data_IF_191752765281
#
_entry.id   IF_191752765281
#
_cell.length_a   1.000
_cell.length_b   1.000
_cell.length_c   1.000
_cell.angle_alpha   90.00
_cell.angle_beta   90.00
_cell.angle_gamma   90.00
#
_symmetry.space_group_name_H-M   'P 1'
#
loop_
_entity.id
_entity.type
_entity.pdbx_description
1 polymer ?
#
# COMPACT_ATOMS: atom_id res chain seq x y z
N UNK A 1 4.10 16.21 -14.69
CA UNK A 1 3.60 15.36 -14.59
C UNK A 1 4.06 14.55 -13.66
N UNK A 2 5.16 14.34 -13.07
CA UNK A 2 5.79 13.47 -12.10
C UNK A 2 4.51 14.31 -10.44
N UNK A 3 4.04 14.68 -10.62
CA UNK A 3 2.36 14.81 -9.53
C UNK A 3 1.86 13.80 -10.05
N UNK A 4 1.22 13.66 -11.15
CA UNK A 4 0.37 12.59 -11.71
C UNK A 4 0.70 11.30 -11.61
N UNK A 5 1.78 11.37 -11.85
CA UNK A 5 2.51 9.83 -11.47
C UNK A 5 2.76 9.48 -10.24
N UNK A 6 2.67 10.44 -9.41
CA UNK A 6 2.76 9.73 -7.63
C UNK A 6 1.28 9.68 -7.48
N UNK A 7 0.47 10.22 -7.71
CA UNK A 7 -0.92 10.37 -7.17
C UNK A 7 -0.99 8.92 -7.86
N UNK A 8 -1.51 8.22 -9.74
CA UNK A 8 -1.45 7.07 -9.48
C UNK A 8 -0.63 6.13 -8.86
N UNK A 9 0.65 6.14 -8.35
CA UNK A 9 1.46 5.32 -7.55
C UNK A 9 0.57 5.03 -6.47
N UNK A 10 0.59 6.25 -5.23
CA UNK A 10 -0.13 5.75 -4.25
C UNK A 10 -1.82 5.22 -4.84
N UNK A 11 -2.32 5.62 -5.57
CA UNK A 11 -3.64 4.94 -6.21
C UNK A 11 -3.68 3.65 -6.28
N UNK A 12 -2.89 3.12 -7.24
CA UNK A 12 -2.11 2.05 -7.35
C UNK A 12 -1.63 1.02 -6.18
N UNK A 13 -0.74 1.56 -5.39
CA UNK A 13 -0.72 0.98 -4.11
C UNK A 13 -1.99 1.06 -3.36
N UNK A 14 -3.12 1.67 -2.99
CA UNK A 14 -4.10 1.44 -2.29
C UNK A 14 -4.86 -0.04 -2.77
N UNK A 15 -5.05 0.34 -4.01
CA UNK A 15 -6.15 -0.80 -4.90
C UNK A 15 -4.87 -2.34 -4.73
N UNK A 16 -3.86 -2.33 -5.01
CA UNK A 16 -3.00 -3.49 -4.80
C UNK A 16 -3.12 -3.96 -3.84
N UNK A 17 -3.29 -3.25 -1.96
CA UNK A 17 -3.14 -3.66 -1.02
C UNK A 17 -4.96 -4.29 -0.49
N UNK A 18 -5.69 -3.42 -1.16
CA UNK A 18 -7.01 -3.61 -0.65
C UNK A 18 -6.85 -5.31 -1.58
N UNK A 19 -6.80 -5.37 -2.85
CA UNK A 19 -7.16 -6.72 -3.76
C UNK A 19 -6.21 -8.27 -2.61
N UNK A 20 -5.16 -7.71 -2.37
CA UNK A 20 -4.09 -8.76 -1.92
C UNK A 20 -4.82 -9.28 -0.58
N UNK A 21 -5.43 -7.95 0.50
CA UNK A 21 -6.43 -8.22 1.51
C UNK A 21 -7.71 -9.33 1.43
N UNK A 22 -8.20 -8.62 0.65
CA UNK A 22 -9.86 -9.17 0.24
C UNK A 22 -9.60 -10.95 -0.17
N UNK A 23 -8.32 -10.80 -1.00
CA UNK A 23 -7.99 -12.42 -1.43
C UNK A 23 -7.29 -13.19 -0.26
N UNK A 24 -6.78 -12.91 0.31
CA UNK A 24 -6.66 -13.75 1.53
C UNK A 24 -7.12 -13.60 2.78
N UNK A 25 -8.12 -13.31 2.84
CA UNK A 25 -9.36 -13.46 4.04
C UNK A 25 -10.20 -14.25 2.88
N UNK A 26 -10.91 -14.29 1.39
CA UNK A 26 -11.23 -15.26 0.63
C UNK A 26 -10.32 -16.65 0.99
N UNK A 27 -9.05 -16.96 1.11
CA UNK A 27 -9.02 -18.01 0.62
C UNK A 27 -8.01 -18.78 1.81
N UNK A 28 -8.10 -17.82 3.00
CA UNK A 28 -6.68 -18.11 3.91
C UNK A 28 -7.57 -18.13 5.06
N UNK A 29 -7.76 -18.91 6.21
CA UNK A 29 -8.76 -18.64 7.31
C UNK A 29 -8.69 -17.12 7.94
N UNK A 30 -9.55 -16.26 8.19
CA UNK A 30 -9.88 -15.07 8.19
C UNK A 30 -9.11 -15.07 9.49
N UNK A 31 -9.37 -15.48 10.78
CA UNK A 31 -8.53 -15.50 12.23
C UNK A 31 -7.51 -15.23 11.63
N UNK A 32 -6.54 -16.20 11.16
CA UNK A 32 -5.24 -16.38 11.18
C UNK A 32 -4.58 -15.11 10.13
N UNK A 33 -4.62 -14.64 9.26
CA UNK A 33 -4.92 -12.98 8.64
C UNK A 33 -4.50 -12.12 9.50
N UNK A 34 -6.08 -12.10 10.01
CA UNK A 34 -6.31 -10.67 10.81
C UNK A 34 -5.39 -10.96 11.75
N UNK A 35 -4.80 -12.28 12.66
CA UNK A 35 -3.55 -12.19 13.91
C UNK A 35 -2.43 -12.00 13.33
N UNK A 36 -2.41 -12.56 11.83
CA UNK A 36 -0.71 -11.93 11.24
C UNK A 36 -0.69 -10.84 11.16
N UNK A 37 -1.71 -9.74 10.58
CA UNK A 37 -1.57 -8.67 9.79
C UNK A 37 -2.29 -7.45 10.83
N UNK A 38 -2.45 -8.19 12.57
CA UNK A 38 -2.61 -7.09 13.55
C UNK A 38 -1.77 -6.28 13.87
N UNK A 39 -0.27 -6.36 14.07
CA UNK A 39 0.36 -5.12 14.41
C UNK A 39 0.39 -4.26 13.37
N UNK A 40 0.22 -4.10 11.90
CA UNK A 40 -0.37 -3.51 10.75
C UNK A 40 -1.42 -2.60 11.18
N UNK A 41 -2.67 -3.30 11.26
CA UNK A 41 -3.50 -3.03 11.73
C UNK A 41 -4.11 -1.58 12.75
N UNK A 42 -3.31 -2.27 14.07
CA UNK A 42 -2.66 -1.46 15.32
C UNK A 42 -2.30 0.60 14.50
N UNK A 43 -1.25 -0.14 13.63
CA UNK A 43 -0.71 1.23 13.31
C UNK A 43 -1.84 1.94 12.18
N UNK A 44 -2.08 1.10 11.73
CA UNK A 44 -3.45 1.81 11.08
C UNK A 44 -4.46 2.62 11.72
N UNK A 45 -5.06 1.76 11.92
CA UNK A 45 -6.03 2.63 12.90
C UNK A 45 -5.55 3.87 13.98
N UNK A 46 -4.31 4.03 14.71
CA UNK A 46 -3.50 4.64 15.51
C UNK A 46 -3.29 5.90 14.73
N UNK A 47 -2.75 5.39 13.03
CA UNK A 47 -2.77 6.61 12.31
C UNK A 47 -3.52 7.23 12.06
N UNK A 48 -5.09 6.54 12.02
CA UNK A 48 -6.86 7.48 12.14
C UNK A 48 -6.52 8.40 13.23
N UNK A 49 -6.47 7.76 14.43
CA UNK A 49 -6.49 8.21 15.62
C UNK A 49 -5.97 9.97 15.39
N UNK A 50 -4.93 9.26 15.56
CA UNK A 50 -3.86 10.40 15.42
C UNK A 50 -4.36 11.73 14.51
N UNK A 51 -4.17 11.28 13.43
CA UNK A 51 -4.63 12.48 12.46
C UNK A 51 -6.64 12.87 13.16
N UNK A 52 -7.26 11.87 13.63
CA UNK A 52 -8.40 13.08 14.17
C UNK A 52 -8.28 13.76 15.39
N UNK A 53 -7.25 13.06 16.36
CA UNK A 53 -6.81 14.47 17.71
C UNK A 53 -5.99 15.82 16.66
N UNK A 54 -5.57 15.31 15.54
CA UNK A 54 -4.68 16.97 15.02
C UNK A 54 -5.58 17.91 14.47
N UNK A 55 -6.42 17.53 13.44
CA UNK A 55 -7.82 17.51 12.80
C UNK A 55 -8.90 18.28 13.73
N UNK A 56 -9.27 18.36 15.30
CA UNK A 56 -9.73 17.98 16.47
C UNK A 56 -11.16 17.49 15.85
N UNK A 57 -11.27 16.51 15.15
CA UNK A 57 -12.07 15.47 15.18
C UNK A 57 -12.33 14.49 16.54
N UNK A 58 -13.90 14.42 16.56
CA UNK A 58 -14.07 13.68 17.73
C UNK A 58 -14.20 12.16 17.50
N UNK A 59 -13.38 11.66 18.35
CA UNK A 59 -13.32 9.80 18.12
C UNK A 59 -14.54 9.78 18.84
N UNK A 60 -15.54 8.85 18.39
CA UNK A 60 -16.42 8.36 19.00
C UNK A 60 -16.25 6.59 19.68
N UNK A 61 -15.20 6.17 18.78
CA UNK A 61 -15.25 4.43 19.38
C UNK A 61 -13.79 4.24 18.56
N UNK A 62 -12.76 4.22 19.61
CA UNK A 62 -11.49 3.10 19.13
C UNK A 62 -11.42 1.69 19.80
N UNK A 63 -11.52 0.96 18.41
CA UNK A 63 -11.37 -0.55 19.06
C UNK A 63 -10.20 -1.14 18.25
N UNK A 64 -8.83 -1.55 18.85
CA UNK A 64 -7.72 -2.03 18.65
C UNK A 64 -7.75 -3.82 18.65
N UNK A 65 -8.37 -4.14 19.25
CA UNK A 65 -7.92 -5.04 19.98
C UNK A 65 -8.97 -6.55 19.31
N UNK A 66 -10.29 -6.18 19.44
CA UNK A 66 -11.58 -6.90 18.55
C UNK A 66 -11.15 -7.36 17.25
N UNK A 67 -11.12 -8.49 17.11
CA UNK A 67 -11.08 -9.11 15.66
C UNK A 67 -12.01 -8.98 14.55
N UNK A 68 -13.09 -8.91 15.39
CA UNK A 68 -14.41 -8.94 14.64
C UNK A 68 -15.38 -7.55 14.33
N UNK A 69 -14.56 -6.47 15.21
CA UNK A 69 -14.93 -5.09 14.86
C UNK A 69 -13.81 -3.99 15.37
N UNK A 70 -12.53 -4.80 15.14
CA UNK A 70 -10.85 -3.68 14.78
C UNK A 70 -11.76 -2.86 13.73
N UNK A 71 -11.57 -1.55 14.41
CA UNK A 71 -11.70 0.07 13.70
C UNK A 71 -11.95 1.42 14.58
N UNK A 72 -11.74 2.29 13.84
CA UNK A 72 -12.09 3.55 14.56
C UNK A 72 -13.59 4.12 14.04
N UNK A 73 -14.29 4.90 15.11
CA UNK A 73 -15.36 5.72 14.76
C UNK A 73 -14.98 6.79 14.70
N UNK A 74 -15.38 8.45 14.10
CA UNK A 74 -15.14 9.78 14.06
C UNK A 74 -16.07 9.96 13.40
N UNK A 75 -16.32 11.11 14.20
CA UNK A 75 -17.79 12.18 13.84
C UNK A 75 -17.14 13.23 12.43
N UNK A 76 -18.20 13.38 11.78
CA UNK A 76 -17.79 14.19 10.43
C UNK A 76 -17.08 15.35 10.81
N UNK A 77 -15.82 15.45 10.45
CA UNK A 77 -14.86 16.70 10.39
C UNK A 77 -14.91 17.98 10.17
N UNK A 78 -14.52 18.74 10.96
CA UNK A 78 -14.92 20.63 10.85
C UNK A 78 -14.45 20.80 9.71
N UNK A 79 -14.26 20.64 8.91
CA UNK A 79 -13.46 20.67 7.32
C UNK A 79 -13.49 20.15 6.66
N UNK A 80 -15.20 19.53 6.15
CA UNK A 80 -15.08 18.35 5.48
C UNK A 80 -14.40 18.00 3.69
N UNK A 81 -13.95 16.82 3.59
CA UNK A 81 -13.39 16.50 2.36
C UNK A 81 -11.89 16.53 3.13
N UNK A 82 -11.36 18.46 2.79
CA UNK A 82 -9.78 18.16 3.05
C UNK A 82 -9.37 17.40 4.87
N UNK A 83 -9.95 16.95 5.64
CA UNK A 83 -9.71 16.35 7.06
C UNK A 83 -10.40 15.00 6.61
N UNK A 84 -11.28 14.51 5.92
CA UNK A 84 -11.81 13.41 5.32
C UNK A 84 -10.73 12.88 5.07
N UNK A 85 -10.13 13.70 3.75
CA UNK A 85 -8.96 12.84 3.13
C UNK A 85 -7.57 12.76 3.83
N UNK A 86 -7.29 13.78 4.77
CA UNK A 86 -6.01 13.66 5.40
C UNK A 86 -6.51 12.28 6.32
N UNK A 87 -7.64 12.25 7.29
CA UNK A 87 -7.85 10.96 8.06
C UNK A 87 -7.48 9.97 7.27
N UNK A 88 -8.64 9.61 6.04
CA UNK A 88 -8.27 8.58 5.07
C UNK A 88 -7.16 8.33 4.80
N UNK A 89 -5.87 8.85 4.41
CA UNK A 89 -4.85 8.91 3.85
C UNK A 89 -3.41 8.50 5.07
N UNK A 90 -4.11 8.75 6.20
CA UNK A 90 -3.12 8.64 7.35
C UNK A 90 -2.59 7.65 7.11
N UNK A 91 -3.66 6.06 7.36
CA UNK A 91 -2.82 4.77 7.94
C UNK A 91 -1.78 4.62 6.78
N UNK A 92 -1.60 5.26 5.03
CA UNK A 92 -0.71 5.34 3.93
C UNK A 92 0.83 5.76 4.34
N UNK A 93 0.36 7.10 5.21
CA UNK A 93 1.63 7.40 5.57
C UNK A 93 2.31 6.42 7.18
N UNK A 94 1.47 6.18 7.74
CA UNK A 94 1.79 5.57 9.74
C UNK A 94 2.46 4.27 9.16
N UNK A 95 2.11 3.15 8.07
CA UNK A 95 2.28 2.03 8.10
C UNK A 95 3.87 2.20 6.96
N UNK A 96 3.61 3.50 5.78
CA UNK A 96 5.15 3.44 4.96
C UNK A 96 6.13 4.07 6.49
N UNK A 97 5.73 4.99 7.23
CA UNK A 97 6.35 5.41 8.05
C UNK A 97 7.37 3.95 8.97
N UNK A 98 6.33 3.18 9.09
CA UNK A 98 7.21 2.16 9.84
C UNK A 98 7.82 0.70 9.30
N UNK A 99 7.57 1.24 8.08
CA UNK A 99 8.17 0.31 6.97
C UNK A 99 10.11 1.18 6.82
N UNK A 100 9.76 2.50 6.67
CA UNK A 100 11.30 3.36 6.62
C UNK A 100 11.89 3.19 7.89
N UNK A 101 11.25 3.16 8.88
CA UNK A 101 12.05 3.01 10.37
C UNK A 101 12.55 1.87 10.58
N UNK A 102 11.81 0.94 10.53
CA UNK A 102 12.39 -0.88 10.31
C UNK A 102 13.46 -0.69 9.41
N UNK A 103 13.35 -0.26 7.92
CA UNK A 103 14.41 -0.52 7.55
C UNK A 103 15.57 0.07 7.80
N UNK A 104 16.00 1.27 8.52
CA UNK A 104 17.04 2.23 9.10
C UNK A 104 17.59 1.79 9.86
N UNK A 105 16.53 1.03 11.23
CA UNK A 105 16.96 0.46 12.57
C UNK A 105 17.82 -0.70 12.17
N UNK A 106 16.95 -2.10 11.10
CA UNK A 106 18.10 -3.06 10.70
C UNK A 106 19.17 -3.12 9.61
N UNK A 107 19.55 -1.59 9.31
CA UNK A 107 20.61 -1.83 8.37
C UNK A 107 20.64 -1.56 7.25
N UNK A 108 19.22 -1.15 6.56
CA UNK A 108 18.59 -1.68 5.00
C UNK A 108 18.99 -2.78 5.07
N UNK A 109 18.77 -4.17 4.83
CA UNK A 109 18.84 -5.68 5.05
C UNK A 109 18.83 -6.12 3.17
N UNK A 110 17.89 -5.21 2.77
CA UNK A 110 17.09 -5.58 1.61
C UNK A 110 16.89 -4.03 0.57
N UNK A 111 18.07 -4.12 -0.41
CA UNK A 111 17.33 -3.20 -1.46
C UNK A 111 17.16 -3.28 -2.68
N UNK A 112 15.83 -2.63 -2.68
CA UNK A 112 14.73 -3.35 -4.13
C UNK A 112 14.87 -1.85 -4.84
N UNK A 113 14.93 -2.46 -6.06
CA UNK A 113 15.95 -1.31 -7.01
C UNK A 113 14.36 -0.01 -7.44
N UNK A 114 14.45 1.01 -7.51
CA UNK A 114 13.40 1.53 -7.88
C UNK A 114 13.47 1.74 -9.37
N UNK A 115 13.05 0.81 -10.08
CA UNK A 115 12.87 0.65 -11.53
C UNK A 115 11.22 1.06 -11.97
N UNK A 116 10.62 1.45 -11.35
CA UNK A 116 8.94 1.70 -11.18
C UNK A 116 9.22 3.22 -11.97
N UNK A 117 8.13 3.88 -12.94
CA UNK A 117 8.47 4.67 -13.99
C UNK A 117 8.21 6.18 -13.31
N UNK A 118 9.35 7.41 -13.48
CA UNK A 118 8.62 8.62 -13.09
C UNK A 118 8.03 9.44 -13.84
N UNK A 119 7.34 9.18 -15.15
CA UNK A 119 6.49 9.11 -16.06
C UNK A 119 5.57 8.31 -16.70
N UNK A 120 4.61 8.75 -16.43
CA UNK A 120 3.12 7.53 -16.61
C UNK A 120 2.57 8.28 -18.19
N UNK A 121 2.33 7.80 -18.78
CA UNK A 121 1.71 8.46 -20.31
C UNK A 121 0.06 8.36 -20.38
N UNK A 122 -0.75 8.83 -20.49
CA UNK A 122 -2.04 8.37 -20.14
C UNK A 122 -3.00 8.05 -21.80
N UNK A 123 -2.40 6.92 -22.11
CA UNK A 123 -2.53 6.62 -23.57
C UNK A 123 -2.79 4.79 -23.55
N UNK A 124 -3.39 4.81 -24.27
CA UNK A 124 -3.69 3.41 -24.48
C UNK A 124 -1.92 1.90 -24.42
N UNK A 125 -0.92 2.85 -25.20
CA UNK A 125 0.28 2.09 -24.78
C UNK A 125 0.97 2.97 -23.55
N UNK A 126 0.81 3.58 -22.60
CA UNK A 126 1.03 4.39 -21.45
C UNK A 126 0.68 3.03 -20.45
N UNK A 127 -0.82 2.07 -20.82
CA UNK A 127 -1.21 1.74 -19.67
C UNK A 127 -0.39 -0.03 -20.26
N UNK A 128 -0.16 -0.26 -21.53
CA UNK A 128 0.81 -1.33 -21.58
C UNK A 128 2.19 -1.65 -20.84
N UNK A 129 2.53 -0.15 -21.31
CA UNK A 129 3.63 0.15 -20.57
C UNK A 129 3.76 0.32 -19.38
N UNK A 130 2.73 0.60 -18.56
CA UNK A 130 2.50 0.39 -16.88
C UNK A 130 2.58 -1.22 -16.28
N UNK A 131 1.62 -1.81 -17.53
CA UNK A 131 1.46 -2.99 -17.21
C UNK A 131 2.98 -4.19 -16.96
N UNK A 132 3.54 -3.71 -18.21
CA UNK A 132 4.90 -4.41 -18.36
C UNK A 132 6.08 -3.75 -17.56
N UNK A 133 5.60 -2.59 -16.89
CA UNK A 133 6.76 -2.24 -15.33
C UNK A 133 6.29 -2.54 -14.32
N UNK A 134 5.03 -3.31 -14.14
CA UNK A 134 4.63 -3.99 -12.91
C UNK A 134 5.36 -5.22 -13.11
N UNK A 135 5.48 -5.93 -14.41
CA UNK A 135 5.91 -7.04 -14.57
C UNK A 135 7.26 -7.22 -14.41
N UNK A 136 8.18 -6.75 -14.97
CA UNK A 136 9.61 -6.01 -14.56
C UNK A 136 9.75 -5.80 -13.30
N UNK A 137 9.03 -5.30 -12.50
CA UNK A 137 9.35 -4.74 -10.87
C UNK A 137 9.06 -6.01 -10.15
N UNK A 138 8.19 -7.56 -10.56
CA UNK A 138 8.25 -8.14 -9.62
C UNK A 138 9.06 -9.23 -9.96
N UNK A 139 10.40 -9.33 -11.09
CA UNK A 139 11.24 -10.15 -11.82
C UNK A 139 12.26 -9.41 -10.64
N UNK A 140 12.71 -7.93 -10.67
CA UNK A 140 13.72 -7.42 -10.41
C UNK A 140 13.40 -8.23 -8.55
N UNK A 141 12.31 -7.47 -7.89
CA UNK A 141 12.15 -7.71 -6.77
C UNK A 141 12.35 -8.91 -6.32
N UNK A 142 11.87 -10.25 -7.10
CA UNK A 142 11.59 -12.22 -6.68
C UNK A 142 14.01 -12.13 -6.91
N UNK A 143 14.16 -11.27 -7.65
CA UNK A 143 15.96 -11.18 -8.15
C UNK A 143 16.47 -11.05 -7.34
N UNK A 144 16.13 -9.80 -6.24
CA UNK A 144 16.58 -9.34 -5.36
C UNK A 144 16.90 -9.81 -4.11
N UNK A 145 15.63 -10.65 -3.58
CA UNK A 145 15.52 -11.45 -2.56
C UNK A 145 16.25 -12.31 -2.97
N UNK A 146 16.16 -13.37 -3.93
CA UNK A 146 16.76 -14.32 -4.34
C UNK A 146 18.57 -14.03 -4.00
N UNK A 147 18.69 -12.97 -4.32
CA UNK A 147 20.58 -13.05 -4.05
C UNK A 147 20.60 -12.12 -2.93
N UNK A 148 19.79 -11.60 -2.21
CA UNK A 148 20.13 -10.96 -1.35
C UNK A 148 19.82 -11.45 0.26
N UNK A 149 18.82 -12.26 0.13
CA UNK A 149 17.69 -12.43 1.46
C UNK A 149 18.62 -14.14 1.73
N UNK A 150 18.89 -13.84 3.29
CA UNK A 150 19.60 -14.70 3.81
C UNK A 150 18.82 -15.09 5.08
N UNK A 151 17.96 -15.90 4.94
CA UNK A 151 17.49 -16.69 5.95
C UNK A 151 17.86 -17.10 6.96
N UNK A 152 19.45 -17.36 7.35
CA UNK A 152 19.80 -17.35 8.48
C UNK A 152 20.09 -16.02 9.45
N UNK A 153 19.59 -14.65 8.91
CA UNK A 153 19.79 -13.33 9.31
C UNK A 153 18.46 -13.25 9.75
N UNK A 154 18.10 -12.77 11.09
CA UNK A 154 16.99 -12.86 11.78
C UNK A 154 16.59 -10.92 11.04
N UNK A 155 17.93 -10.17 11.13
CA UNK A 155 17.07 -9.02 10.28
C UNK A 155 16.41 -8.84 8.79
N UNK A 156 17.00 -10.05 7.75
CA UNK A 156 16.19 -9.89 6.94
C UNK A 156 14.91 -10.63 6.85
N UNK A 157 14.54 -11.36 7.85
CA UNK A 157 12.95 -12.30 8.19
C UNK A 157 12.32 -11.22 8.75
N UNK A 158 12.52 -10.05 9.86
CA UNK A 158 11.96 -9.33 10.45
C UNK A 158 11.64 -8.16 9.61
N UNK A 159 12.80 -7.74 8.58
CA UNK A 159 12.21 -6.73 8.06
C UNK A 159 11.30 -7.23 6.46
N UNK A 160 11.29 -7.99 5.93
CA UNK A 160 10.49 -9.35 5.15
C UNK A 160 8.86 -9.42 6.02
N UNK A 161 9.29 -9.89 6.83
CA UNK A 161 8.01 -9.64 7.93
C UNK A 161 6.89 -8.19 8.07
N UNK A 162 8.05 -7.66 8.40
CA UNK A 162 7.40 -6.04 8.21
C UNK A 162 7.05 -5.58 7.26
N UNK A 163 7.86 -5.77 6.34
CA UNK A 163 7.43 -5.58 4.64
C UNK A 163 5.88 -5.76 4.25
N UNK A 164 5.65 -6.89 4.72
CA UNK A 164 4.66 -7.90 4.35
C UNK A 164 2.94 -7.13 4.95
N UNK A 165 3.17 -6.77 6.22
CA UNK A 165 2.10 -7.03 7.15
C UNK A 165 2.21 -5.44 6.84
N UNK A 166 2.81 -4.27 7.12
CA UNK A 166 2.74 -3.22 6.97
C UNK A 166 2.05 -2.52 5.20
N UNK A 167 3.18 -3.43 3.90
CA UNK A 167 2.26 -2.80 2.82
C UNK A 167 0.95 -3.16 2.74
N UNK A 168 0.70 -5.07 3.20
CA UNK A 168 -1.31 -4.81 3.36
C UNK A 168 -1.85 -3.84 4.08
N UNK A 169 -1.70 -4.03 5.56
CA UNK A 169 -2.22 -3.23 5.87
C UNK A 169 -2.26 -1.71 6.03
N UNK A 170 -1.67 -1.21 4.66
CA UNK A 170 -1.62 -0.25 3.92
C UNK A 170 -3.63 -0.37 3.00
N UNK A 171 -4.20 -1.44 2.87
CA UNK A 171 -5.34 -1.53 2.20
C UNK A 171 -6.14 -0.28 3.29
N UNK A 172 -7.19 0.36 2.53
CA UNK A 172 -8.03 1.43 3.48
C UNK A 172 -9.14 0.41 3.49
N UNK A 173 -10.05 0.94 4.62
CA UNK A 173 -11.32 0.48 4.61
C UNK A 173 -12.61 1.22 3.32
N UNK A 174 -13.37 0.42 2.97
CA UNK A 174 -14.16 0.61 1.60
C UNK A 174 -14.75 2.15 1.75
N UNK A 175 -14.80 2.76 2.87
CA UNK A 175 -15.09 4.01 2.66
C UNK A 175 -14.76 5.03 2.46
N UNK A 176 -12.96 5.14 3.14
CA UNK A 176 -11.86 5.93 2.47
C UNK A 176 -11.82 5.84 1.50
N UNK A 177 -11.70 4.75 0.43
CA UNK A 177 -11.02 4.64 -0.82
C UNK A 177 -11.72 5.68 -1.88
N UNK A 178 -13.11 6.08 -1.32
CA UNK A 178 -13.59 7.23 -2.37
C UNK A 178 -12.56 8.82 -1.55
N UNK A 179 -12.99 8.92 -0.62
CA UNK A 179 -11.99 10.11 -0.15
C UNK A 179 -10.19 10.15 -0.77
N UNK A 180 -9.70 9.03 -1.06
CA UNK A 180 -8.40 8.70 -1.02
C UNK A 180 -8.27 9.18 -2.76
N UNK A 181 -9.01 8.71 -3.55
CA UNK A 181 -9.03 8.82 -4.56
C UNK A 181 -9.39 10.02 -5.34
N UNK A 182 -10.03 10.33 -4.72
CA UNK A 182 -10.44 11.62 -5.11
C UNK A 182 -9.32 12.93 -4.31
N UNK A 183 -9.11 12.94 -3.03
CA UNK A 183 -8.08 13.67 -3.12
C UNK A 183 -6.60 13.80 -3.46
N UNK A 184 -6.17 12.35 -3.82
CA UNK A 184 -4.89 12.43 -4.31
C UNK A 184 -5.22 13.13 -5.55
N UNK A 185 -6.08 12.70 -6.52
CA UNK A 185 -6.53 13.38 -7.56
C UNK A 185 -6.73 14.56 -7.34
N UNK A 186 -7.64 15.42 -6.57
CA UNK A 186 -7.55 17.09 -6.58
C UNK A 186 -6.15 17.73 -6.38
N UNK A 187 -5.39 16.89 -4.87
CA UNK A 187 -4.15 17.74 -5.04
C UNK A 187 -3.28 17.27 -6.11
N UNK A 188 -3.36 16.27 -6.67
CA UNK A 188 -2.09 16.22 -7.84
C UNK A 188 -2.96 17.67 -9.29
N UNK A 189 -3.86 17.31 -9.42
CA UNK A 189 -4.43 18.35 -10.45
C UNK A 189 -4.00 19.99 -9.66
N UNK A 190 -4.48 20.26 -8.51
CA UNK A 190 -3.80 21.60 -7.87
C UNK A 190 -2.34 21.97 -8.02
N UNK A 191 -1.49 20.84 -7.67
CA UNK A 191 -0.53 20.87 -8.25
C UNK A 191 0.53 21.26 -9.19
N UNK A 192 -0.72 20.56 -10.37
CA UNK A 192 -0.18 20.37 -11.96
C UNK A 192 -0.37 22.11 -12.39
N UNK A 193 -1.88 22.71 -11.79
CA UNK A 193 -1.77 23.85 -12.60
C UNK A 193 -1.18 24.83 -11.98
N UNK A 194 -0.24 24.97 -10.59
CA UNK A 194 0.19 25.39 -10.14
C UNK A 194 1.71 25.69 -10.78
N UNK A 195 2.25 24.14 -11.23
CA UNK A 195 3.70 24.23 -12.07
C UNK A 195 3.60 24.78 -13.14
N UNK A 196 1.84 24.93 -14.16
CA UNK A 196 1.62 25.38 -15.15
C UNK A 196 1.78 27.35 -14.87
N UNK A 197 1.49 27.73 -13.78
CA UNK A 197 1.20 28.97 -13.34
C UNK A 197 2.77 29.58 -13.05
N UNK A 198 3.84 28.30 -13.14
CA UNK A 198 5.12 29.24 -12.67
C UNK A 198 5.59 29.04 -11.51
N UNK A 199 4.82 28.21 -10.71
CA UNK A 199 4.69 28.40 -9.14
C UNK A 199 5.50 26.56 -9.25
N UNK A 200 6.18 26.31 -9.53
CA UNK A 200 6.95 25.22 -9.08
C UNK A 200 7.58 24.99 -7.82
N UNK A 201 6.73 24.24 -7.02
CA UNK A 201 7.22 24.01 -5.59
C UNK A 201 8.48 22.56 -5.52
N UNK A 202 8.91 22.46 -7.15
CA UNK A 202 9.88 21.51 -6.79
C UNK A 202 11.47 22.12 -6.36
N UNK A 203 10.96 23.70 -6.65
CA UNK A 203 12.08 24.50 -6.73
C UNK A 203 12.49 24.94 -5.44
N UNK A 204 11.90 24.37 -4.40
CA UNK A 204 12.20 24.31 -3.23
C UNK A 204 12.80 22.97 -2.69
N UNK A 205 13.50 22.94 -1.54
CA UNK A 205 14.57 21.58 -1.58
C UNK A 205 14.36 21.36 -0.39
N UNK A 206 13.39 21.42 0.35
CA UNK A 206 12.13 20.18 1.09
C UNK A 206 11.48 19.70 0.54
N UNK A 207 10.53 20.54 -0.41
CA UNK A 207 9.50 19.45 -0.97
C UNK A 207 9.85 18.49 -2.16
N UNK A 208 10.99 19.06 -2.14
CA UNK A 208 11.79 18.07 -3.81
C UNK A 208 12.08 16.62 -3.14
N UNK A 209 12.56 16.86 -1.81
CA UNK A 209 13.20 15.57 -0.58
C UNK A 209 11.91 15.13 -0.26
N UNK A 210 10.96 15.58 -0.30
CA UNK A 210 9.89 15.11 0.32
C UNK A 210 9.23 14.05 -0.56
N UNK A 211 9.01 14.97 -2.16
CA UNK A 211 8.61 14.20 -3.18
C UNK A 211 9.44 13.05 -3.16
N UNK A 212 10.78 13.03 -3.24
CA UNK A 212 12.10 12.24 -3.71
C UNK A 212 11.62 10.67 -3.01
N UNK A 213 11.61 10.96 -1.24
CA UNK A 213 11.31 9.78 -0.07
C UNK A 213 10.22 8.87 0.00
N UNK A 214 8.42 9.78 -0.45
CA UNK A 214 7.52 9.75 -0.94
C UNK A 214 7.35 8.45 -1.95
N UNK A 215 8.24 8.84 -3.35
CA UNK A 215 8.47 7.72 -4.70
C UNK A 215 9.10 6.81 -3.94
N UNK A 216 10.24 6.78 -3.60
CA UNK A 216 10.98 5.70 -3.75
C UNK A 216 10.39 4.63 -1.83
N UNK A 217 9.17 5.01 -1.38
CA UNK A 217 8.46 4.63 -0.73
C UNK A 217 7.71 3.99 -1.31
N UNK A 218 6.63 4.46 -1.98
CA UNK A 218 5.60 4.16 -2.95
C UNK A 218 5.85 3.30 -3.66
N UNK A 219 7.46 3.05 -4.52
CA UNK A 219 8.14 1.80 -5.43
C UNK A 219 8.29 0.97 -4.82
N UNK A 220 9.01 1.05 -3.84
CA UNK A 220 9.19 0.06 -2.55
C UNK A 220 8.00 -1.00 -2.46
N UNK A 221 7.02 -0.04 -1.65
CA UNK A 221 5.41 -0.92 -1.47
C UNK A 221 4.64 -1.58 -2.40
N UNK A 222 4.47 -1.06 -3.60
CA UNK A 222 4.14 -1.40 -5.14
C UNK A 222 4.86 -2.89 -5.64
N UNK A 223 6.27 -2.44 -5.45
CA UNK A 223 7.04 -3.72 -5.43
C UNK A 223 6.62 -4.92 -4.35
N UNK A 224 6.63 -4.86 -3.68
CA UNK A 224 6.22 -5.77 -2.73
C UNK A 224 4.81 -6.37 -2.70
N UNK A 225 3.87 -5.27 -2.92
CA UNK A 225 2.34 -5.45 -3.25
C UNK A 225 2.28 -6.81 -4.31
N UNK A 226 3.17 -6.20 -5.80
CA UNK A 226 2.67 -6.46 -7.19
C UNK A 226 3.21 -8.15 -7.00
N UNK A 227 4.60 -8.25 -6.37
CA UNK A 227 5.31 -9.70 -5.98
C UNK A 227 4.20 -10.56 -5.18
N UNK A 228 3.53 -10.15 -3.80
CA UNK A 228 2.72 -10.86 -3.09
C UNK A 228 1.70 -11.52 -3.78
N UNK A 229 0.81 -10.18 -4.61
CA UNK A 229 -0.39 -10.49 -6.00
C UNK A 229 -0.17 -11.84 -6.67
N UNK A 230 1.43 -11.39 -7.23
CA UNK A 230 1.70 -12.14 -8.13
C UNK A 230 1.91 -13.88 -8.04
N UNK A 231 2.33 -13.89 -6.48
CA UNK A 231 2.72 -15.10 -5.69
C UNK A 231 1.25 -15.83 -5.56
N UNK A 232 0.23 -14.75 -5.02
CA UNK A 232 -0.80 -15.58 -4.07
C UNK A 232 -1.39 -15.95 -5.58
N UNK A 233 -1.91 -14.97 -7.04
CA UNK A 233 -2.86 -15.12 -7.62
C UNK A 233 -2.01 -16.81 -8.54
N UNK A 234 -0.41 -17.06 -8.48
CA UNK A 234 -0.13 -18.48 -8.99
C UNK A 234 -0.65 -19.43 -7.92
N UNK A 235 -0.27 -19.07 -7.24
CA UNK A 235 -0.93 -20.41 -5.86
C UNK A 235 -2.58 -21.26 -6.26
N UNK A 236 -2.80 -19.43 -6.07
CA UNK A 236 -4.64 -19.84 -6.37
C UNK A 236 -4.90 -20.87 -7.65
N UNK A 237 -4.26 -20.16 -8.84
CA UNK A 237 -4.25 -20.76 -10.11
C UNK A 237 -4.16 -22.42 -9.87
N UNK A 238 -2.61 -22.58 -9.47
CA UNK A 238 -2.10 -23.94 -9.35
C UNK A 238 -3.40 -24.66 -8.51
N UNK A 239 -3.72 -24.22 -7.30
CA UNK A 239 -4.94 -24.82 -6.40
C UNK A 239 -6.21 -25.45 -7.15
N UNK A 240 -6.93 -24.21 -8.82
CA UNK A 240 -7.85 -24.42 -9.11
C UNK A 240 -7.70 -25.03 -10.30
N UNK A 241 -6.54 -25.32 -10.59
CA UNK A 241 -6.07 -26.09 -11.97
C UNK A 241 -6.28 -27.68 -11.17
N UNK A 242 -5.38 -28.03 -10.17
CA UNK A 242 -5.30 -28.89 -9.65
C UNK A 242 -6.57 -29.64 -9.32
N UNK A 243 -7.79 -28.68 -8.46
CA UNK A 243 -9.30 -29.43 -8.50
C UNK A 243 -9.71 -29.45 -9.33
N UNK A 244 -9.68 -28.93 -10.82
CA UNK A 244 -10.43 -29.32 -11.67
C UNK A 244 -9.70 -30.69 -12.61
N UNK A 245 -8.20 -30.89 -12.57
CA UNK A 245 -7.59 -31.65 -13.26
C UNK A 245 -7.86 -33.13 -12.46
N UNK A 246 -7.58 -32.71 -11.52
CA UNK A 246 -7.77 -34.21 -10.47
C UNK A 246 -9.16 -33.97 -9.33
N UNK A 247 -9.63 -33.30 -9.11
CA UNK A 247 -11.14 -33.12 -8.47
C UNK A 247 -11.89 -33.70 -9.35
N UNK A 248 -12.00 -34.92 -9.66
CA UNK A 248 -13.53 -35.07 -9.95
C UNK A 248 -14.10 -36.41 -9.07
N UNK A 249 -15.47 -35.72 -8.43
CA UNK A 249 -16.35 -37.28 -7.99
C UNK A 249 -16.00 -37.03 -6.55
N UNK A 250 -17.13 -36.73 -5.63
CA UNK A 250 -17.69 -37.20 -4.45
C UNK A 250 -18.60 -35.93 -4.11
N UNK A 251 -19.77 -36.42 -4.20
CA UNK A 251 -21.31 -37.39 -4.39
C UNK A 251 -22.53 -37.03 -4.78
N UNK A 252 -22.98 -37.67 -5.47
CA UNK A 252 -24.33 -37.71 -5.75
C UNK A 252 -24.86 -38.48 -4.10
N UNK A 253 -25.91 -37.95 -3.27
CA UNK A 253 -26.97 -37.85 -2.63
C UNK A 253 -28.13 -36.82 -2.31
#
# INVERSE_FOLDING_TARGET
>A
MIYFSLAICLILMIFLSFAIYGLWVNYIHDKMIRGFLFPGTMVHELSHAFVCLITGTTITELNLFTTDSAGIKYDKPKIPVLFDFAIAAAPLFGCAYVIFFTSKMLGNPIHLDDTFPKEIHFTLKGFFDLFQHLLDTVWSTFNSFKKQLHLKDVRHILFLVTLIIFAISIAPHKQDIKYLVLGFTIISLILFFLDKAGISLLKYGWWKHFIRELWLLATIIIAVLTTLLSVTLTIMGFIKAYRLTFGQKSARK
#
